data_IF_526996041211
#
_entry.id   IF_526996041211
#
_cell.length_a   1.000
_cell.length_b   1.000
_cell.length_c   1.000
_cell.angle_alpha   90.00
_cell.angle_beta   90.00
_cell.angle_gamma   90.00
#
_symmetry.space_group_name_H-M   'P 1'
#
loop_
_entity.id
_entity.type
_entity.pdbx_description
1 polymer ?
#
# COMPACT_ATOMS: atom_id res chain seq x y z
N UNK A 1 -4.43 -33.12 46.75
CA UNK A 1 -3.44 -32.70 45.38
C UNK A 1 -3.40 -31.80 44.56
N UNK A 2 -4.69 -32.78 43.69
CA UNK A 2 -4.75 -32.55 41.93
C UNK A 2 -5.22 -31.27 41.81
N UNK A 3 -6.47 -30.56 42.69
CA UNK A 3 -6.92 -29.25 42.76
C UNK A 3 -5.64 -28.26 41.89
N UNK A 4 -4.61 -28.02 43.02
CA UNK A 4 -3.67 -27.42 43.11
C UNK A 4 -2.68 -27.64 41.27
N UNK A 5 -2.34 -28.39 41.16
CA UNK A 5 -1.81 -29.13 39.98
C UNK A 5 -2.08 -28.46 38.71
N UNK A 6 -3.52 -28.61 38.87
CA UNK A 6 -4.14 -28.36 37.65
C UNK A 6 -4.75 -26.97 37.19
N UNK A 7 -4.25 -26.27 38.35
CA UNK A 7 -4.50 -24.88 38.18
C UNK A 7 -3.11 -24.32 37.82
N UNK A 8 -1.67 -25.01 38.01
CA UNK A 8 -0.53 -24.37 37.67
C UNK A 8 -0.43 -24.79 36.35
N UNK A 9 -0.68 -25.78 36.04
CA UNK A 9 -0.84 -26.52 34.41
C UNK A 9 -1.85 -25.81 33.77
N UNK A 10 -2.75 -24.86 33.80
CA UNK A 10 -3.45 -23.94 33.15
C UNK A 10 -2.84 -22.92 33.25
N UNK A 11 -2.01 -22.14 34.26
CA UNK A 11 -1.43 -20.85 34.45
C UNK A 11 -0.32 -21.13 33.28
N UNK A 12 0.70 -22.27 33.23
CA UNK A 12 1.61 -22.56 32.24
C UNK A 12 0.96 -22.66 30.99
N UNK A 13 -0.14 -23.15 30.66
CA UNK A 13 -0.30 -23.68 29.10
C UNK A 13 -0.88 -21.71 28.58
N UNK A 14 -2.03 -21.13 29.73
CA UNK A 14 -2.10 -20.18 29.50
C UNK A 14 -0.86 -18.91 29.00
N UNK A 15 0.16 -19.14 29.73
CA UNK A 15 1.44 -18.63 30.03
C UNK A 15 2.05 -18.79 28.40
N UNK A 16 2.04 -20.31 28.09
CA UNK A 16 2.51 -20.74 26.79
C UNK A 16 1.92 -20.47 25.79
N UNK A 17 0.16 -20.10 25.80
CA UNK A 17 -0.04 -19.25 24.62
C UNK A 17 -0.36 -17.62 24.24
N UNK A 18 0.70 -17.00 25.59
CA UNK A 18 0.92 -15.64 24.98
C UNK A 18 2.24 -15.40 24.51
N UNK A 19 3.21 -16.91 24.16
CA UNK A 19 4.55 -16.91 24.01
C UNK A 19 4.05 -17.23 22.16
N UNK A 20 3.01 -17.64 21.53
CA UNK A 20 2.53 -18.11 20.34
C UNK A 20 1.86 -16.85 19.63
N UNK A 21 2.58 -16.16 19.08
CA UNK A 21 2.25 -15.17 18.24
C UNK A 21 2.81 -14.12 18.17
N UNK A 22 4.25 -14.21 17.65
CA UNK A 22 4.38 -12.96 16.21
C UNK A 22 4.51 -13.49 14.93
N UNK A 23 3.51 -12.88 14.55
CA UNK A 23 3.54 -12.73 13.38
C UNK A 23 3.79 -11.54 12.96
N UNK A 24 4.71 -11.96 11.85
CA UNK A 24 5.51 -10.41 11.41
C UNK A 24 3.74 -9.33 10.98
N UNK A 25 4.55 -8.19 11.66
CA UNK A 25 3.14 -7.75 11.72
C UNK A 25 3.20 -6.44 10.67
N UNK A 26 3.07 -6.57 9.28
CA UNK A 26 3.48 -5.96 7.78
C UNK A 26 2.75 -4.08 8.02
N UNK A 27 1.98 -3.79 9.44
CA UNK A 27 1.81 -2.48 9.61
C UNK A 27 3.32 -2.07 10.38
N UNK A 28 3.57 -2.66 10.68
CA UNK A 28 5.23 -1.89 11.25
C UNK A 28 5.62 -1.55 10.15
N UNK A 29 6.01 -0.24 10.45
CA UNK A 29 6.79 0.52 9.11
C UNK A 29 5.92 1.27 8.10
N UNK A 30 4.54 0.58 8.20
CA UNK A 30 3.56 1.11 7.16
C UNK A 30 3.36 2.98 7.23
N UNK A 31 3.84 2.86 5.73
CA UNK A 31 3.73 4.62 6.01
C UNK A 31 2.51 5.70 5.09
N UNK A 32 2.03 4.31 3.97
CA UNK A 32 1.02 4.94 3.16
C UNK A 32 0.37 3.98 2.83
N UNK A 33 -0.81 3.75 2.87
CA UNK A 33 -2.10 2.97 2.28
C UNK A 33 -2.93 3.33 1.50
N UNK A 34 -3.03 3.01 0.29
CA UNK A 34 -3.84 4.05 -0.70
C UNK A 34 -4.50 2.34 -1.22
N UNK A 35 -5.72 1.77 -0.98
CA UNK A 35 -6.16 0.51 -1.31
C UNK A 35 -6.67 0.89 -2.96
N UNK A 36 -6.99 2.16 -3.40
CA UNK A 36 -7.24 2.53 -4.51
C UNK A 36 -8.62 1.49 -5.39
N UNK A 37 -9.30 1.26 -4.20
CA UNK A 37 -10.86 0.83 -4.87
C UNK A 37 -12.02 0.66 -4.46
N UNK A 38 -12.11 2.68 -4.24
CA UNK A 38 -13.09 3.11 -3.82
C UNK A 38 -14.17 2.81 -4.15
N UNK A 39 -14.10 2.66 -5.47
CA UNK A 39 -14.85 2.49 -6.45
C UNK A 39 -16.10 3.50 -6.93
N UNK A 40 -15.99 4.78 -6.45
CA UNK A 40 -16.63 6.43 -6.93
C UNK A 40 -16.06 7.48 -5.79
N UNK A 41 -16.56 8.59 -6.27
CA UNK A 41 -15.47 9.87 -5.60
C UNK A 41 -14.30 10.33 -6.57
N UNK A 42 -14.35 11.06 -6.38
CA UNK A 42 -12.89 12.06 -6.54
C UNK A 42 -11.70 11.94 -5.63
N UNK A 43 -11.18 11.01 -4.53
CA UNK A 43 -10.52 10.95 -3.89
C UNK A 43 -10.12 9.49 -3.98
N UNK A 44 -8.69 9.40 -3.19
CA UNK A 44 -8.34 8.06 -2.67
C UNK A 44 -8.05 8.28 -1.18
N UNK A 45 -8.59 7.30 -0.68
CA UNK A 45 -8.17 7.43 1.42
C UNK A 45 -7.07 7.10 1.58
N UNK A 46 -6.11 7.46 2.20
CA UNK A 46 -4.69 7.13 3.08
C UNK A 46 -5.31 5.90 4.07
N UNK A 47 -5.19 4.75 3.87
CA UNK A 47 -5.63 4.10 5.49
C UNK A 47 -4.42 3.57 6.05
N UNK A 48 -3.59 4.24 5.80
CA UNK A 48 -2.26 3.90 6.55
C UNK A 48 -2.30 4.91 7.65
N UNK A 49 -1.17 4.82 8.92
CA UNK A 49 -1.29 5.71 10.20
C UNK A 49 -1.09 7.50 10.00
N UNK A 50 -0.55 7.86 8.71
CA UNK A 50 -0.50 9.64 8.50
C UNK A 50 -1.54 9.95 7.93
N UNK A 51 -2.85 9.09 7.19
CA UNK A 51 -4.23 9.76 7.18
C UNK A 51 -3.85 10.47 5.74
N UNK A 52 -2.91 10.96 5.35
CA UNK A 52 -2.83 11.92 4.25
C UNK A 52 -4.39 12.04 3.61
N UNK A 53 -4.08 13.33 3.51
CA UNK A 53 -5.26 13.68 2.24
C UNK A 53 -4.53 13.93 0.34
N UNK A 54 -5.27 13.46 -0.27
CA UNK A 54 -4.99 12.80 -1.45
C UNK A 54 -5.60 14.24 -2.25
N UNK A 55 -5.22 14.40 -3.62
CA UNK A 55 -5.78 15.16 -4.91
C UNK A 55 -5.95 14.35 -6.11
N UNK A 56 -7.21 13.87 -6.72
CA UNK A 56 -6.88 14.06 -8.23
C UNK A 56 -6.77 14.82 -9.06
N UNK A 57 -6.53 14.58 -10.05
CA UNK A 57 -5.88 15.70 -11.34
C UNK A 57 -7.81 15.74 -11.85
N UNK A 58 -7.53 16.89 -12.77
CA UNK A 58 -8.50 17.58 -13.20
C UNK A 58 -9.65 16.44 -14.20
N UNK A 59 -8.55 16.19 -14.77
CA UNK A 59 -9.22 14.93 -15.50
C UNK A 59 -8.75 13.61 -14.80
N UNK A 60 -10.09 13.16 -13.97
CA UNK A 60 -9.87 12.27 -13.14
C UNK A 60 -9.38 10.93 -13.71
N UNK A 61 -8.52 10.27 -13.03
CA UNK A 61 -8.68 8.63 -13.38
C UNK A 61 -9.96 7.78 -13.24
N UNK A 62 -10.44 7.00 -13.98
CA UNK A 62 -11.75 6.19 -14.20
C UNK A 62 -11.55 5.12 -13.39
N UNK A 63 -13.02 4.95 -12.29
CA UNK A 63 -13.00 4.02 -11.77
C UNK A 63 -13.10 2.82 -12.60
N UNK A 64 -12.88 1.52 -12.05
CA UNK A 64 -12.77 0.01 -13.07
C UNK A 64 -13.45 -1.21 -12.57
N UNK A 65 -14.05 -2.20 -12.97
CA UNK A 65 -13.79 -3.15 -12.43
C UNK A 65 -12.66 -3.79 -12.06
N UNK A 66 -12.68 -4.46 -11.06
CA UNK A 66 -10.56 -4.90 -10.64
C UNK A 66 -11.13 -6.74 -10.79
N UNK A 67 -9.90 -6.96 -11.21
CA UNK A 67 -9.37 -8.11 -12.14
C UNK A 67 -9.44 -9.61 -10.73
N UNK A 68 -9.99 -9.31 -9.57
CA UNK A 68 -9.87 -10.27 -8.51
C UNK A 68 -11.08 -10.19 -7.78
N UNK A 69 -11.65 -11.53 -7.52
CA UNK A 69 -12.81 -11.24 -6.59
C UNK A 69 -12.56 -10.47 -5.08
N UNK A 70 -11.65 -10.66 -4.93
CA UNK A 70 -10.79 -9.68 -3.43
C UNK A 70 -10.95 -7.88 -3.80
N UNK A 71 -11.02 -7.48 -4.81
CA UNK A 71 -10.73 -6.46 -5.33
C UNK A 71 -11.49 -5.99 -6.29
N UNK A 72 -13.26 -5.77 -5.86
CA UNK A 72 -14.10 -5.52 -6.73
C UNK A 72 -13.93 -4.29 -7.95
N UNK A 73 -12.78 -3.48 -7.62
CA UNK A 73 -13.01 -1.72 -8.04
C UNK A 73 -11.04 -1.69 -8.13
N UNK A 74 -11.04 -1.20 -9.40
CA UNK A 74 -9.32 -0.54 -9.37
C UNK A 74 -9.70 0.74 -10.00
N UNK A 75 -8.36 1.79 -10.33
CA UNK A 75 -8.61 2.88 -10.51
C UNK A 75 -7.85 2.61 -12.40
N UNK A 76 -8.17 3.03 -13.03
CA UNK A 76 -7.34 3.18 -14.26
C UNK A 76 -7.17 4.56 -14.58
N UNK A 77 -5.57 4.60 -15.10
CA UNK A 77 -5.06 5.43 -15.67
C UNK A 77 -4.62 5.89 -16.97
N UNK A 78 -4.81 7.09 -17.73
CA UNK A 78 -4.50 7.00 -18.98
C UNK A 78 -3.20 6.99 -19.52
N UNK A 79 -2.40 7.21 -18.45
CA UNK A 79 -0.93 6.94 -18.98
C UNK A 79 -0.78 8.76 -20.04
N UNK A 80 -1.28 9.72 -19.38
CA UNK A 80 -1.42 11.00 -19.96
C UNK A 80 -1.02 12.06 -19.10
N UNK A 81 -2.19 12.55 -18.56
CA UNK A 81 -1.83 13.52 -17.49
C UNK A 81 -3.36 13.07 -16.22
N UNK A 82 -3.89 11.82 -16.42
CA UNK A 82 -4.31 11.80 -15.26
C UNK A 82 -3.63 11.43 -13.71
N UNK A 83 -3.84 11.44 -12.52
CA UNK A 83 -2.90 10.96 -11.41
C UNK A 83 -3.72 11.18 -9.77
N UNK A 84 -3.24 10.32 -9.00
CA UNK A 84 -3.76 10.61 -7.71
C UNK A 84 -2.08 11.52 -7.12
N UNK A 85 -2.08 12.74 -6.63
CA UNK A 85 -1.13 13.40 -5.74
C UNK A 85 -1.17 13.41 -4.23
N UNK A 86 -0.18 13.19 -3.20
CA UNK A 86 0.01 13.39 -1.83
C UNK A 86 0.65 14.60 -2.10
N UNK A 87 0.76 15.13 -1.46
CA UNK A 87 1.48 16.61 -0.87
C UNK A 87 1.76 16.31 0.92
N UNK A 88 2.99 15.10 0.79
CA UNK A 88 3.12 14.41 2.45
C UNK A 88 3.91 16.05 2.84
N UNK A 89 4.93 16.31 2.43
CA UNK A 89 5.53 17.48 2.82
C UNK A 89 4.90 18.53 3.30
N UNK A 90 3.94 19.07 2.52
CA UNK A 90 2.88 19.99 2.63
C UNK A 90 1.56 19.68 3.89
N UNK A 91 1.84 18.66 3.65
CA UNK A 91 1.02 17.66 5.37
C UNK A 91 1.70 17.74 6.67
N UNK A 92 2.88 17.74 6.10
CA UNK A 92 3.98 17.82 7.68
C UNK A 92 4.91 16.55 7.90
N UNK A 93 4.76 15.39 6.73
CA UNK A 93 5.51 14.52 6.41
C UNK A 93 6.08 14.25 5.96
N UNK A 94 7.14 12.93 5.27
CA UNK A 94 8.45 13.02 4.25
C UNK A 94 8.59 12.07 4.22
N UNK A 95 8.65 11.38 2.67
CA UNK A 95 9.28 10.12 1.74
C UNK A 95 10.60 10.31 1.63
N UNK A 96 10.74 10.49 1.96
CA UNK A 96 12.64 10.95 1.78
C UNK A 96 13.59 9.44 2.09
N UNK A 97 13.71 8.44 1.72
CA UNK A 97 15.10 7.46 1.43
C UNK A 97 16.07 7.71 0.91
N UNK A 98 16.72 8.65 0.47
CA UNK A 98 17.74 9.52 -0.26
C UNK A 98 19.09 9.71 0.65
N UNK A 99 18.14 10.47 1.88
CA UNK A 99 19.07 11.09 3.17
C UNK A 99 19.57 10.20 4.04
N UNK A 100 19.40 9.13 4.48
CA UNK A 100 19.04 8.20 5.80
C UNK A 100 20.03 7.08 5.02
N UNK A 101 21.34 6.48 5.41
CA UNK A 101 21.43 5.02 4.60
C UNK A 101 20.86 4.13 5.85
N UNK A 102 20.60 4.44 6.85
CA UNK A 102 19.57 3.28 7.48
C UNK A 102 18.31 3.45 7.53
N UNK A 103 17.48 3.76 6.77
CA UNK A 103 16.30 3.87 6.42
C UNK A 103 15.94 3.46 4.50
N UNK A 104 15.48 2.32 4.40
CA UNK A 104 15.00 1.72 3.50
C UNK A 104 13.37 2.18 3.34
N UNK A 105 13.07 2.04 2.35
CA UNK A 105 11.70 2.03 1.78
C UNK A 105 11.51 0.99 0.59
N UNK A 106 10.15 0.80 1.48
CA UNK A 106 9.20 -0.27 0.03
C UNK A 106 8.12 -0.13 -0.29
N UNK A 107 8.28 -0.19 -1.53
CA UNK A 107 6.18 0.34 -2.53
C UNK A 107 5.97 -0.95 -3.13
N UNK A 108 4.70 -1.23 -2.52
CA UNK A 108 4.08 -2.43 -3.42
C UNK A 108 2.90 -2.44 -3.82
N UNK A 109 2.77 -2.84 -5.13
CA UNK A 109 1.21 -2.26 -5.87
C UNK A 109 0.56 -3.32 -6.37
N UNK A 110 -0.86 -3.55 -6.69
CA UNK A 110 -1.15 -4.62 -7.38
C UNK A 110 -1.43 -3.80 -8.83
N UNK A 111 -0.64 -4.19 -10.14
CA UNK A 111 -0.82 -3.24 -11.62
C UNK A 111 -1.52 -4.52 -12.40
N UNK A 112 -2.51 -3.60 -13.05
CA UNK A 112 -2.96 -4.24 -14.50
C UNK A 112 -2.17 -3.33 -15.23
N UNK A 113 -1.59 -3.53 -16.25
CA UNK A 113 -1.06 -3.69 -17.67
C UNK A 113 -2.09 -3.36 -18.50
N UNK A 114 -2.65 -2.15 -18.96
CA UNK A 114 -3.67 -2.24 -20.19
C UNK A 114 -3.09 -2.09 -21.54
N UNK A 115 -2.07 -1.27 -21.49
CA UNK A 115 -1.56 -1.02 -22.67
C UNK A 115 0.32 -0.48 -22.76
N UNK A 116 0.80 -1.00 -23.57
CA UNK A 116 2.67 -0.55 -23.13
C UNK A 116 2.72 0.00 -24.47
N UNK A 117 3.77 1.49 -24.57
CA UNK A 117 4.25 2.20 -25.50
C UNK A 117 5.12 1.40 -25.83
N UNK A 118 5.15 1.41 -27.12
CA UNK A 118 6.27 1.04 -28.45
C UNK A 118 6.83 2.09 -28.64
N UNK A 119 8.72 1.90 -28.78
CA UNK A 119 9.62 3.36 -28.99
C UNK A 119 9.78 3.35 -30.09
N UNK A 120 10.29 4.58 -30.60
CA UNK A 120 10.80 4.32 -32.42
C UNK A 120 11.62 3.27 -32.83
N UNK A 121 11.88 1.88 -32.20
CA UNK A 121 12.57 1.14 -32.24
C UNK A 121 11.77 -0.67 -32.70
N UNK A 122 10.66 -0.15 -32.61
CA UNK A 122 9.09 -0.92 -32.32
C UNK A 122 9.30 -2.09 -31.14
N UNK A 123 10.31 -1.87 -29.87
CA UNK A 123 10.11 -2.53 -28.45
C UNK A 123 9.35 -2.22 -27.54
N UNK A 124 8.37 -3.14 -27.27
CA UNK A 124 7.60 -2.74 -26.07
C UNK A 124 8.16 -2.63 -24.80
N UNK A 125 7.89 -1.40 -24.04
CA UNK A 125 8.17 -1.17 -23.15
C UNK A 125 7.53 -1.76 -21.79
N UNK A 126 8.55 -2.60 -20.85
CA UNK A 126 7.88 -2.74 -19.50
C UNK A 126 7.61 -1.47 -19.13
N UNK A 127 5.97 -2.01 -18.06
CA UNK A 127 5.77 -0.41 -16.99
C UNK A 127 6.93 -0.32 -16.35
N UNK A 128 7.29 0.93 -15.77
CA UNK A 128 8.29 1.62 -15.32
C UNK A 128 7.24 1.61 -13.96
N UNK A 129 7.74 0.74 -12.89
CA UNK A 129 6.83 1.20 -11.50
C UNK A 129 7.55 1.85 -10.61
N UNK A 130 8.73 2.51 -10.65
CA UNK A 130 9.63 3.78 -10.54
C UNK A 130 10.72 3.94 -11.32
N UNK A 131 10.67 5.60 -11.55
CA UNK A 131 11.80 6.59 -12.28
C UNK A 131 12.08 7.20 -10.82
N UNK A 132 12.71 6.98 -10.13
CA UNK A 132 13.95 7.94 -9.76
C UNK A 132 14.33 9.47 -10.02
N UNK A 133 13.63 10.39 -9.55
CA UNK A 133 13.89 12.00 -10.34
C UNK A 133 15.75 11.63 -10.84
N UNK A 134 15.91 12.18 -12.28
CA UNK A 134 17.38 12.40 -12.12
C UNK A 134 17.79 13.58 -12.09
#
# INVERSE_FOLDING_TARGET
MHRKTAIYLLIVALYALSLVADAANIEKGLFLYLPIDEGAGGKVKDYGPNNFKTEMSKKRPKWEKGNRPKFDKALEFDGKDNYVKIDAAGQGEDFDAHFDKNKGMTICAWVKVIKTGTDAHGQTRQPIVMKGAG
#
